data_IF_723509827401
#
_entry.id   IF_723509827401
#
_cell.length_a   1.000
_cell.length_b   1.000
_cell.length_c   1.000
_cell.angle_alpha   90.00
_cell.angle_beta   90.00
_cell.angle_gamma   90.00
#
_symmetry.space_group_name_H-M   'P 1'
#
loop_
_entity.id
_entity.type
_entity.pdbx_description
1 polymer ?
#
# COMPACT_ATOMS: atom_id res chain seq x y z
N UNK A 1 -80.52 -0.94 -27.40
CA UNK A 1 -80.04 0.58 -26.68
C UNK A 1 -78.54 0.10 -25.77
N UNK A 2 -78.10 0.89 -26.16
CA UNK A 2 -76.89 1.28 -25.87
C UNK A 2 -76.30 1.61 -24.04
N UNK A 3 -75.39 1.01 -23.45
CA UNK A 3 -75.16 1.45 -21.98
C UNK A 3 -74.02 2.12 -22.34
N UNK A 4 -74.22 3.58 -21.75
CA UNK A 4 -73.24 4.56 -21.89
C UNK A 4 -72.16 4.00 -20.53
N UNK A 5 -70.94 4.00 -21.62
CA UNK A 5 -69.28 3.76 -20.46
C UNK A 5 -69.33 5.48 -19.69
N UNK A 6 -68.59 5.04 -18.49
CA UNK A 6 -68.27 6.46 -18.33
C UNK A 6 -66.57 6.31 -18.07
N UNK A 7 -66.12 7.68 -18.64
CA UNK A 7 -64.29 8.02 -19.20
C UNK A 7 -63.31 8.26 -17.48
N UNK A 8 -62.44 7.24 -17.61
CA UNK A 8 -61.67 7.21 -16.51
C UNK A 8 -60.60 8.40 -16.26
N UNK A 9 -60.53 9.15 -15.13
CA UNK A 9 -60.00 10.60 -15.31
C UNK A 9 -58.47 10.52 -15.34
N UNK A 10 -58.23 11.62 -16.19
CA UNK A 10 -56.36 11.61 -16.13
C UNK A 10 -56.46 12.59 -14.71
N UNK A 11 -55.18 11.97 -14.31
CA UNK A 11 -54.70 13.14 -13.02
C UNK A 11 -53.65 14.34 -14.32
N UNK A 12 -54.20 15.67 -13.71
CA UNK A 12 -53.31 16.75 -14.21
C UNK A 12 -52.17 17.16 -13.18
N UNK A 13 -50.82 17.34 -13.30
CA UNK A 13 -50.71 17.60 -12.75
C UNK A 13 -50.26 19.21 -12.46
N UNK A 14 -50.76 19.95 -11.37
CA UNK A 14 -51.11 21.75 -10.99
C UNK A 14 -49.40 21.72 -11.14
N UNK A 15 -49.27 22.64 -12.41
CA UNK A 15 -47.57 23.41 -12.45
C UNK A 15 -48.17 24.95 -11.67
N UNK A 16 -46.92 24.67 -10.58
CA UNK A 16 -46.79 25.31 -9.85
C UNK A 16 -46.53 27.10 -10.75
N UNK A 17 -47.36 28.42 -10.79
CA UNK A 17 -47.05 29.38 -11.19
C UNK A 17 -45.94 30.36 -10.57
N UNK A 18 -45.22 30.91 -10.79
CA UNK A 18 -44.02 31.78 -10.41
C UNK A 18 -44.36 33.10 -9.81
N UNK A 19 -45.72 33.02 -8.86
CA UNK A 19 -45.78 34.40 -8.02
C UNK A 19 -45.97 33.85 -6.75
N UNK A 20 -45.10 32.96 -6.27
CA UNK A 20 -45.10 32.44 -4.79
C UNK A 20 -43.65 33.37 -3.91
N UNK A 21 -42.83 33.36 -5.04
CA UNK A 21 -41.27 33.72 -4.57
C UNK A 21 -41.55 35.38 -4.52
N UNK A 22 -42.14 36.37 -4.58
CA UNK A 22 -41.76 37.67 -4.50
C UNK A 22 -42.41 37.61 -3.11
N UNK A 23 -43.37 36.77 -2.66
CA UNK A 23 -44.15 36.74 -1.55
C UNK A 23 -43.13 36.25 -0.04
N UNK A 24 -42.00 35.37 -1.07
CA UNK A 24 -40.94 34.66 -0.36
C UNK A 24 -39.81 35.73 0.32
N UNK A 25 -39.88 36.64 -0.41
CA UNK A 25 -38.90 37.95 -0.08
C UNK A 25 -39.19 39.02 0.49
N UNK A 26 -40.36 39.45 0.33
CA UNK A 26 -40.83 40.26 1.24
C UNK A 26 -41.84 39.93 2.39
N UNK A 27 -41.36 38.07 3.09
CA UNK A 27 -41.38 37.77 4.25
C UNK A 27 -39.92 37.85 4.77
N UNK A 28 -38.68 37.72 4.14
CA UNK A 28 -37.80 38.03 4.22
C UNK A 28 -37.24 39.31 4.44
N UNK A 29 -38.05 40.29 3.62
CA UNK A 29 -37.93 41.60 4.28
C UNK A 29 -37.86 42.22 5.45
N UNK A 30 -39.33 41.83 5.77
CA UNK A 30 -40.12 42.12 6.64
C UNK A 30 -39.16 41.72 7.84
N UNK A 31 -38.70 40.02 8.18
CA UNK A 31 -38.16 40.18 9.29
C UNK A 31 -36.46 40.70 9.45
N UNK A 32 -35.77 40.98 8.48
CA UNK A 32 -34.71 42.04 8.48
C UNK A 32 -34.99 43.30 8.81
N UNK A 33 -35.85 43.97 8.77
CA UNK A 33 -36.79 45.42 9.61
C UNK A 33 -37.02 45.01 10.92
N UNK A 34 -37.18 44.02 11.84
CA UNK A 34 -37.12 43.91 12.81
C UNK A 34 -35.88 44.20 13.54
N UNK A 35 -36.41 45.49 14.78
CA UNK A 35 -35.39 46.44 15.47
C UNK A 35 -34.83 45.40 16.49
N UNK A 36 -34.04 45.22 16.38
CA UNK A 36 -32.95 44.12 17.82
C UNK A 36 -33.56 44.62 19.17
N UNK A 37 -34.27 43.45 19.58
CA UNK A 37 -34.34 43.93 20.85
C UNK A 37 -33.04 43.50 21.80
N UNK A 38 -32.95 44.77 22.42
CA UNK A 38 -31.85 44.44 23.21
C UNK A 38 -31.78 43.40 24.64
N UNK A 39 -31.50 42.56 24.59
CA UNK A 39 -30.85 41.46 25.00
C UNK A 39 -30.23 41.90 26.54
N UNK A 40 -30.82 42.05 27.52
CA UNK A 40 -30.28 42.76 28.84
C UNK A 40 -29.33 41.38 28.95
N UNK A 41 -28.38 40.88 29.44
CA UNK A 41 -27.63 40.10 30.60
C UNK A 41 -28.33 40.53 31.94
N UNK A 42 -28.80 39.36 32.29
CA UNK A 42 -28.41 39.40 33.55
C UNK A 42 -27.84 39.53 34.93
N UNK A 43 -27.66 40.42 35.38
CA UNK A 43 -26.89 40.54 36.23
C UNK A 43 -26.95 39.62 37.36
N UNK A 44 -25.45 39.17 37.69
CA UNK A 44 -25.09 37.74 38.85
C UNK A 44 -25.37 38.22 40.16
N UNK A 45 -26.83 37.89 40.97
CA UNK A 45 -27.35 37.99 42.45
C UNK A 45 -26.60 37.58 43.29
N UNK A 46 -25.13 37.59 43.21
CA UNK A 46 -24.74 37.25 44.61
C UNK A 46 -23.77 38.31 45.39
N UNK A 47 -25.01 38.05 46.69
CA UNK A 47 -24.62 39.01 47.45
C UNK A 47 -23.56 38.51 48.56
N UNK A 48 -22.48 39.68 48.79
CA UNK A 48 -21.37 39.44 49.59
C UNK A 48 -21.55 39.44 51.03
N UNK A 49 -21.54 38.10 51.37
CA UNK A 49 -21.63 37.83 52.74
C UNK A 49 -20.78 38.40 53.56
N UNK A 50 -20.34 39.38 54.45
CA UNK A 50 -18.98 39.39 54.93
C UNK A 50 -19.24 38.32 55.84
N UNK A 51 -17.60 37.87 56.17
CA UNK A 51 -17.35 36.75 57.11
C UNK A 51 -16.51 37.58 58.15
N UNK A 52 -17.30 37.30 59.14
CA UNK A 52 -17.24 37.13 60.45
C UNK A 52 -15.97 36.35 61.13
N UNK A 53 -14.63 36.52 61.28
CA UNK A 53 -13.38 36.13 61.65
C UNK A 53 -13.17 35.86 62.89
N UNK A 54 -13.92 34.75 63.64
CA UNK A 54 -13.81 34.65 65.16
C UNK A 54 -12.45 34.64 65.67
N UNK A 55 -11.76 35.57 66.63
CA UNK A 55 -10.53 35.87 67.01
C UNK A 55 -10.06 35.18 68.31
N UNK A 56 -10.11 33.94 68.23
CA UNK A 56 -9.37 33.24 69.44
C UNK A 56 -8.33 33.48 70.39
N UNK A 57 -7.93 33.65 71.52
CA UNK A 57 -6.58 34.91 71.86
C UNK A 57 -5.57 33.79 72.72
N UNK A 58 -6.68 32.28 72.55
CA UNK A 58 -5.58 31.40 73.30
C UNK A 58 -6.01 29.91 72.49
N UNK A 59 -5.23 29.70 71.19
CA UNK A 59 -5.00 28.74 70.59
C UNK A 59 -3.37 28.13 70.91
N UNK A 60 -3.71 26.58 71.68
CA UNK A 60 -2.77 25.62 71.99
C UNK A 60 -2.60 24.88 70.57
N UNK A 61 -1.41 24.54 70.45
CA UNK A 61 -0.79 24.04 69.20
C UNK A 61 -1.60 22.35 69.30
N UNK A 62 -2.41 21.94 68.18
CA UNK A 62 -3.19 20.76 68.55
C UNK A 62 -1.47 19.76 68.12
N UNK A 63 -1.34 19.14 69.26
CA UNK A 63 -0.13 17.79 68.58
C UNK A 63 -0.81 16.89 67.95
N UNK A 64 -0.46 16.73 66.89
CA UNK A 64 -1.17 15.69 66.14
C UNK A 64 -0.05 14.14 66.51
N UNK A 65 -0.68 13.24 66.51
CA UNK A 65 -0.16 11.62 66.94
C UNK A 65 0.44 11.32 65.04
N UNK A 66 1.97 11.35 64.87
CA UNK A 66 2.72 10.71 64.54
C UNK A 66 2.31 9.55 63.78
N UNK A 67 2.15 8.44 64.67
CA UNK A 67 1.45 7.03 64.39
C UNK A 67 0.31 6.80 63.33
N UNK A 68 -0.40 7.68 63.61
CA UNK A 68 -2.25 7.68 63.42
C UNK A 68 -1.98 8.74 61.89
N UNK A 69 -1.32 9.99 61.81
CA UNK A 69 -0.94 10.06 60.51
C UNK A 69 0.08 9.28 59.31
N UNK A 70 0.66 8.44 60.20
CA UNK A 70 1.27 7.74 58.94
C UNK A 70 0.15 6.05 58.92
N UNK A 71 -0.70 5.93 59.52
CA UNK A 71 -2.15 5.31 58.94
C UNK A 71 -2.95 5.71 57.92
N UNK A 72 -2.68 7.11 58.29
CA UNK A 72 -4.10 7.93 57.16
C UNK A 72 -3.43 7.85 55.62
N UNK A 73 -2.22 8.15 55.88
CA UNK A 73 -1.24 8.07 54.14
C UNK A 73 -1.32 6.89 53.75
N UNK A 74 -1.38 5.85 54.30
CA UNK A 74 -1.45 4.73 53.73
C UNK A 74 -3.02 4.01 53.15
N UNK A 75 -4.21 5.18 54.07
CA UNK A 75 -5.49 4.70 53.57
C UNK A 75 -5.95 5.92 51.61
N UNK A 76 -6.22 4.76 50.88
CA UNK A 76 -6.67 5.21 49.56
C UNK A 76 -7.29 6.67 49.40
N UNK A 77 -8.28 6.79 50.43
CA UNK A 77 -9.05 8.09 50.62
C UNK A 77 -8.66 9.13 50.74
N UNK A 78 -7.17 9.32 50.60
CA UNK A 78 -6.27 10.38 51.23
C UNK A 78 -5.03 10.62 50.38
N UNK A 79 -4.77 9.93 49.39
CA UNK A 79 -4.23 10.07 47.95
C UNK A 79 -4.72 10.99 47.08
N UNK A 80 -4.44 11.76 47.57
CA UNK A 80 -4.23 13.20 46.34
C UNK A 80 -3.52 13.56 45.70
N UNK A 81 -2.48 12.57 45.14
CA UNK A 81 -1.62 12.99 44.52
C UNK A 81 -2.37 11.79 43.32
N UNK A 82 -2.73 12.93 42.29
CA UNK A 82 -3.66 12.44 40.70
C UNK A 82 -2.38 12.04 40.52
N UNK A 83 -2.19 10.02 39.98
CA UNK A 83 -0.97 10.21 39.81
C UNK A 83 -1.46 10.11 38.01
N UNK A 84 -0.84 11.70 37.76
CA UNK A 84 -0.97 11.53 36.17
C UNK A 84 0.07 10.46 35.75
N UNK A 85 -0.64 9.13 35.16
CA UNK A 85 0.29 8.19 34.77
C UNK A 85 0.98 8.55 33.68
N UNK A 86 2.26 8.44 33.26
CA UNK A 86 2.98 9.37 32.84
C UNK A 86 2.29 8.69 31.09
N UNK A 87 1.98 9.46 30.85
CA UNK A 87 1.38 9.43 29.07
C UNK A 87 2.36 8.79 28.21
N UNK A 88 3.12 6.97 28.38
CA UNK A 88 3.61 6.31 27.57
C UNK A 88 3.89 6.72 26.69
N UNK A 89 4.91 6.86 25.96
CA UNK A 89 5.71 7.21 24.50
C UNK A 89 4.92 6.89 23.82
N UNK A 90 4.23 5.72 23.65
CA UNK A 90 3.12 5.19 22.87
C UNK A 90 1.56 6.23 22.46
N UNK A 91 1.50 6.83 23.92
CA UNK A 91 -0.01 8.14 23.76
C UNK A 91 0.39 8.87 23.16
N UNK A 92 1.45 9.44 23.89
CA UNK A 92 2.32 10.62 22.88
C UNK A 92 2.02 10.42 21.77
N UNK A 93 2.62 9.52 20.99
CA UNK A 93 2.76 9.50 19.40
C UNK A 93 1.19 9.04 18.93
N UNK A 94 1.15 8.35 19.44
CA UNK A 94 -0.94 8.40 18.77
C UNK A 94 -1.46 9.93 18.72
N UNK A 95 -1.12 10.49 20.04
CA UNK A 95 -1.55 11.84 20.58
C UNK A 95 -1.35 12.91 19.09
N UNK A 96 0.14 13.18 19.03
CA UNK A 96 0.26 13.51 17.73
C UNK A 96 0.05 13.09 16.50
N UNK A 97 -0.23 12.24 16.20
CA UNK A 97 -0.69 11.58 14.69
C UNK A 97 -2.10 12.15 14.99
N UNK A 98 -3.11 11.88 15.68
CA UNK A 98 -3.84 12.23 15.95
C UNK A 98 -4.38 14.36 15.84
N UNK A 99 -3.55 14.84 16.23
CA UNK A 99 -3.45 16.01 16.01
C UNK A 99 -3.09 16.43 14.40
N UNK A 100 -1.87 15.60 13.98
CA UNK A 100 -1.62 16.09 12.56
C UNK A 100 -2.82 15.78 11.78
N UNK A 101 -3.00 14.60 12.00
CA UNK A 101 -4.13 14.18 10.76
C UNK A 101 -5.21 15.38 10.68
N UNK A 102 -6.27 15.10 12.01
CA UNK A 102 -6.90 16.46 12.01
C UNK A 102 -6.49 17.72 11.51
N UNK A 103 -5.46 18.16 11.73
CA UNK A 103 -5.05 19.04 11.12
C UNK A 103 -5.04 19.01 9.45
N UNK A 104 -4.82 18.04 9.25
CA UNK A 104 -4.97 17.66 7.49
C UNK A 104 -6.41 17.90 6.92
N UNK A 105 -7.09 16.87 7.78
CA UNK A 105 -8.47 16.98 7.47
C UNK A 105 -9.14 18.18 7.47
N UNK A 106 -8.70 18.78 8.38
CA UNK A 106 -9.32 20.30 9.16
C UNK A 106 -9.06 21.41 7.77
N UNK A 107 -7.96 21.37 7.13
CA UNK A 107 -6.78 21.98 6.03
C UNK A 107 -7.71 21.49 4.87
N UNK A 108 -8.23 20.16 4.40
CA UNK A 108 -8.29 19.90 3.14
C UNK A 108 -10.54 19.94 3.15
N UNK A 109 -10.60 19.61 4.51
CA UNK A 109 -12.51 19.91 3.84
C UNK A 109 -12.76 20.83 5.14
N UNK A 110 -12.28 21.66 6.08
CA UNK A 110 -12.66 22.89 6.68
C UNK A 110 -13.60 23.62 6.37
N UNK A 111 -14.58 23.96 7.20
CA UNK A 111 -15.26 25.45 6.71
C UNK A 111 -15.24 26.39 5.73
N UNK A 112 -14.79 26.53 4.83
CA UNK A 112 -14.25 27.87 4.17
C UNK A 112 -15.45 27.90 3.78
N UNK A 113 -15.59 29.94 4.64
CA UNK A 113 -16.80 30.58 4.52
C UNK A 113 -16.62 31.45 3.13
N UNK A 114 -16.24 30.87 2.14
CA UNK A 114 -16.02 31.87 0.96
C UNK A 114 -17.42 31.82 0.34
N UNK A 115 -17.93 32.81 -0.02
CA UNK A 115 -19.22 33.24 -0.88
C UNK A 115 -18.65 33.19 -2.21
N UNK A 116 -19.57 32.11 -2.70
CA UNK A 116 -19.17 32.15 -4.43
C UNK A 116 -18.52 31.21 -5.12
N UNK A 117 -17.95 31.23 -6.43
CA UNK A 117 -17.60 30.56 -7.83
C UNK A 117 -16.74 29.64 -7.12
N UNK A 118 -15.73 30.64 -5.63
CA UNK A 118 -14.20 29.76 -5.81
C UNK A 118 -14.68 28.66 -4.66
N UNK A 119 -15.55 28.94 -3.85
CA UNK A 119 -16.12 28.16 -2.68
C UNK A 119 -16.62 26.72 -3.10
N UNK A 120 -17.20 26.83 -3.94
CA UNK A 120 -17.71 25.45 -5.22
C UNK A 120 -16.58 25.22 -5.35
N UNK A 121 -15.21 25.54 -6.24
CA UNK A 121 -13.90 24.93 -6.58
C UNK A 121 -12.99 24.03 -5.24
N UNK A 122 -13.16 25.12 -3.92
CA UNK A 122 -12.76 24.18 -2.97
C UNK A 122 -13.14 23.23 -2.58
N UNK A 123 -14.52 23.07 -2.37
CA UNK A 123 -15.01 22.16 -1.86
C UNK A 123 -15.47 21.19 -3.28
N UNK A 124 -14.85 21.09 -4.20
CA UNK A 124 -15.11 19.87 -5.07
C UNK A 124 -13.75 19.26 -5.49
N UNK A 125 -12.90 20.22 -5.18
CA UNK A 125 -11.24 19.72 -5.18
C UNK A 125 -10.91 18.64 -4.76
N UNK A 126 -10.92 18.45 -3.98
CA UNK A 126 -10.84 17.02 -2.73
C UNK A 126 -11.31 15.76 -3.07
N UNK A 127 -12.49 15.94 -3.68
CA UNK A 127 -13.76 14.54 -4.50
C UNK A 127 -12.42 14.53 -6.18
N UNK A 128 -12.27 15.97 -6.17
CA UNK A 128 -11.32 15.53 -7.88
C UNK A 128 -10.41 14.95 -7.62
N UNK A 129 -9.36 15.09 -6.85
CA UNK A 129 -7.92 14.53 -6.48
C UNK A 129 -8.15 12.93 -5.80
N UNK A 130 -9.08 13.05 -5.10
CA UNK A 130 -9.81 11.36 -4.69
C UNK A 130 -10.04 10.85 -5.36
N UNK A 131 -10.60 10.94 -6.33
CA UNK A 131 -11.06 10.34 -7.57
C UNK A 131 -10.05 10.03 -8.85
N UNK A 132 -9.20 11.04 -8.74
CA UNK A 132 -7.98 11.22 -9.80
C UNK A 132 -6.87 10.11 -9.14
N UNK A 133 -6.88 9.87 -8.04
CA UNK A 133 -6.01 9.02 -7.05
C UNK A 133 -6.97 7.20 -7.28
N UNK A 134 -7.92 7.26 -7.11
CA UNK A 134 -8.92 6.13 -7.32
C UNK A 134 -8.57 5.69 -9.22
N UNK A 135 -8.54 6.16 -9.72
CA UNK A 135 -8.38 6.01 -10.88
C UNK A 135 -6.81 5.58 -11.66
N UNK A 136 -6.06 6.89 -10.93
CA UNK A 136 -4.70 6.04 -10.73
C UNK A 136 -4.45 5.17 -10.49
N UNK A 137 -4.82 4.70 -9.19
CA UNK A 137 -4.86 3.09 -8.61
C UNK A 137 -4.90 1.95 -9.61
N UNK A 138 -7.11 2.41 -9.80
CA UNK A 138 -7.41 1.36 -11.04
C UNK A 138 -6.35 0.78 -12.28
N UNK A 139 -6.04 2.09 -12.93
CA UNK A 139 -4.94 2.32 -14.16
C UNK A 139 -3.87 1.68 -13.51
N UNK A 140 -3.06 2.04 -12.55
CA UNK A 140 -2.12 1.23 -12.27
C UNK A 140 -1.93 -0.56 -11.88
N UNK A 141 -3.19 -0.88 -11.50
CA UNK A 141 -3.35 -2.56 -11.25
C UNK A 141 -3.56 -2.79 -12.72
N UNK A 142 -4.13 -1.80 -13.73
CA UNK A 142 -4.69 -2.66 -15.08
C UNK A 142 -3.47 -2.46 -15.75
N UNK A 143 -2.49 -1.56 -15.79
CA UNK A 143 -1.44 -1.66 -16.57
C UNK A 143 0.28 -2.64 -15.88
N UNK A 144 -0.32 -3.11 -14.49
CA UNK A 144 0.90 -3.39 -13.63
C UNK A 144 0.48 -5.09 -13.21
N UNK A 145 -0.40 -5.24 -13.72
CA UNK A 145 -1.19 -6.29 -13.58
C UNK A 145 -1.06 -7.46 -12.06
N UNK A 146 -0.83 -6.89 -11.04
CA UNK A 146 0.24 -7.36 -9.99
C UNK A 146 -1.71 -8.59 -9.49
N UNK A 147 -2.66 -9.05 -9.96
CA UNK A 147 -3.63 -9.50 -9.60
C UNK A 147 -3.02 -11.19 -10.37
N UNK A 148 -2.37 -10.83 -11.83
CA UNK A 148 -2.47 -12.42 -12.03
C UNK A 148 -1.40 -13.13 -11.28
N UNK A 149 -0.71 -12.34 -10.49
CA UNK A 149 0.32 -13.15 -9.35
C UNK A 149 -0.41 -13.41 -8.10
N UNK A 150 -1.52 -13.00 -7.85
CA UNK A 150 -2.15 -13.42 -6.97
C UNK A 150 -3.48 -14.38 -6.77
N UNK A 151 -4.20 -14.12 -7.99
CA UNK A 151 -5.27 -14.87 -7.99
C UNK A 151 -5.10 -15.94 -9.34
N UNK A 152 -3.97 -16.12 -9.53
CA UNK A 152 -3.45 -17.56 -9.46
C UNK A 152 -4.06 -18.63 -9.29
N UNK A 153 -4.72 -19.71 -9.20
CA UNK A 153 -5.25 -20.68 -8.21
C UNK A 153 -3.85 -20.98 -6.99
N UNK A 154 -4.38 -21.43 -5.95
CA UNK A 154 -3.47 -22.14 -4.84
C UNK A 154 -2.82 -23.61 -5.48
N UNK A 155 -2.72 -24.08 -6.86
CA UNK A 155 -1.90 -25.11 -7.35
C UNK A 155 -0.63 -25.37 -6.46
N UNK A 156 -0.59 -25.70 -5.21
CA UNK A 156 0.58 -26.74 -4.95
C UNK A 156 1.84 -25.78 -4.47
N UNK A 157 2.03 -24.72 -3.70
CA UNK A 157 3.01 -24.32 -2.69
C UNK A 157 4.30 -23.88 -3.89
N UNK A 158 4.29 -23.10 -4.99
CA UNK A 158 5.03 -22.54 -5.95
C UNK A 158 6.04 -21.97 -4.37
N UNK A 159 7.29 -22.87 -3.87
CA UNK A 159 8.45 -21.79 -3.56
C UNK A 159 8.76 -20.82 -4.13
N UNK A 160 9.04 -19.65 -3.91
CA UNK A 160 9.23 -18.22 -5.42
C UNK A 160 10.30 -18.75 -5.97
N UNK A 161 10.04 -19.47 -7.27
CA UNK A 161 10.99 -20.15 -8.40
C UNK A 161 12.15 -18.62 -8.31
N UNK A 162 12.94 -18.75 -8.41
CA UNK A 162 14.52 -17.62 -8.87
C UNK A 162 13.56 -17.67 -10.60
N UNK A 163 13.77 -16.56 -11.00
CA UNK A 163 12.96 -16.30 -12.48
C UNK A 163 14.25 -17.40 -13.13
N UNK A 164 15.37 -17.64 -12.72
CA UNK A 164 16.08 -18.77 -13.30
C UNK A 164 15.62 -20.18 -13.74
N UNK A 165 14.95 -20.65 -12.02
CA UNK A 165 14.21 -21.93 -12.45
C UNK A 165 12.70 -22.32 -12.51
N UNK A 166 11.70 -20.62 -12.97
CA UNK A 166 11.07 -21.10 -13.96
C UNK A 166 11.13 -20.66 -15.62
N UNK A 167 12.84 -20.48 -16.02
CA UNK A 167 13.04 -20.20 -17.35
C UNK A 167 13.74 -21.66 -17.22
N UNK A 168 14.70 -22.46 -16.48
CA UNK A 168 14.88 -24.17 -16.57
C UNK A 168 13.48 -25.32 -16.96
N UNK A 169 12.47 -24.96 -16.17
CA UNK A 169 11.09 -25.59 -15.71
C UNK A 169 10.58 -25.79 -16.82
N UNK A 170 9.98 -24.25 -17.38
CA UNK A 170 8.46 -24.04 -17.83
C UNK A 170 8.37 -23.31 -19.24
N UNK A 171 9.82 -22.57 -20.07
CA UNK A 171 10.07 -21.58 -21.08
C UNK A 171 11.04 -23.07 -22.34
N UNK A 172 10.53 -22.16 -23.37
CA UNK A 172 10.86 -22.97 -24.75
C UNK A 172 12.46 -22.20 -24.73
N UNK A 173 13.60 -23.03 -23.62
CA UNK A 173 14.79 -21.88 -24.14
C UNK A 173 15.26 -21.75 -25.57
N UNK A 174 14.51 -22.57 -25.91
CA UNK A 174 15.34 -22.52 -27.81
C UNK A 174 14.76 -20.52 -28.58
N UNK A 175 13.93 -20.66 -27.98
CA UNK A 175 12.61 -19.77 -28.33
C UNK A 175 13.59 -18.43 -27.98
N UNK A 176 13.98 -18.37 -26.75
CA UNK A 176 14.20 -17.63 -26.00
C UNK A 176 15.82 -17.08 -26.79
N UNK A 177 16.82 -18.23 -26.41
CA UNK A 177 18.44 -17.69 -27.60
C UNK A 177 17.74 -17.37 -29.27
N UNK A 178 16.67 -17.93 -30.16
CA UNK A 178 16.93 -17.22 -30.95
C UNK A 178 16.42 -15.58 -31.15
N UNK A 179 15.47 -15.39 -29.66
CA UNK A 179 15.09 -14.31 -29.87
C UNK A 179 16.02 -12.81 -29.24
N UNK A 180 16.89 -13.60 -28.38
CA UNK A 180 18.11 -12.72 -27.76
C UNK A 180 19.47 -12.73 -28.66
N UNK A 181 19.62 -13.47 -30.32
CA UNK A 181 20.61 -13.29 -31.26
C UNK A 181 19.91 -12.10 -31.85
N UNK A 182 18.21 -12.14 -32.14
CA UNK A 182 17.67 -11.42 -32.81
C UNK A 182 17.56 -9.83 -32.59
N UNK A 183 17.85 -9.76 -31.30
CA UNK A 183 18.07 -8.59 -30.59
C UNK A 183 19.40 -8.35 -29.96
N UNK A 184 20.41 -8.38 -30.94
CA UNK A 184 21.75 -8.40 -30.71
C UNK A 184 22.11 -8.57 -28.86
N UNK A 185 21.49 -9.42 -27.90
CA UNK A 185 21.54 -9.16 -27.03
C UNK A 185 22.33 -10.36 -26.38
N UNK A 186 23.70 -10.48 -27.20
CA UNK A 186 24.39 -12.03 -27.12
C UNK A 186 24.73 -12.33 -25.60
N UNK A 187 24.55 -11.89 -24.73
CA UNK A 187 24.84 -11.93 -23.09
C UNK A 187 23.98 -12.55 -22.46
N UNK A 188 22.33 -12.46 -22.93
CA UNK A 188 21.03 -13.38 -22.62
C UNK A 188 21.13 -14.48 -23.44
N UNK A 189 21.38 -14.47 -24.76
CA UNK A 189 21.70 -15.37 -25.82
C UNK A 189 22.49 -16.63 -25.04
N UNK A 190 24.22 -16.44 -24.51
CA UNK A 190 24.76 -17.07 -23.77
C UNK A 190 24.50 -18.12 -22.59
N UNK A 191 23.56 -16.89 -21.78
CA UNK A 191 23.03 -17.34 -20.52
C UNK A 191 21.81 -18.41 -20.73
N UNK A 192 20.85 -18.11 -21.89
CA UNK A 192 20.31 -19.17 -22.24
C UNK A 192 20.37 -20.30 -22.75
N UNK A 193 21.70 -20.13 -23.19
CA UNK A 193 22.63 -21.21 -23.92
C UNK A 193 22.88 -22.49 -22.81
N UNK A 194 23.66 -21.99 -21.75
CA UNK A 194 24.46 -22.38 -20.46
C UNK A 194 23.16 -23.08 -19.59
N UNK A 195 21.87 -22.12 -19.27
CA UNK A 195 20.91 -23.50 -18.84
C UNK A 195 19.95 -24.44 -19.72
N UNK A 196 20.16 -24.22 -20.70
CA UNK A 196 19.92 -25.08 -21.86
C UNK A 196 20.63 -26.37 -21.89
N UNK A 197 21.57 -26.31 -21.50
CA UNK A 197 22.95 -27.39 -21.15
C UNK A 197 22.84 -27.74 -20.11
N UNK A 198 22.59 -27.28 -19.16
CA UNK A 198 22.31 -27.76 -17.77
C UNK A 198 20.71 -28.66 -18.08
N UNK A 199 20.11 -27.83 -18.54
CA UNK A 199 18.73 -28.90 -18.60
C UNK A 199 18.63 -30.05 -19.65
N UNK A 200 19.61 -30.30 -20.93
CA UNK A 200 19.98 -31.79 -20.99
C UNK A 200 20.62 -32.15 -20.38
N UNK A 201 21.64 -32.08 -19.82
CA UNK A 201 22.34 -32.70 -18.63
C UNK A 201 21.41 -33.54 -18.19
N UNK A 202 20.75 -32.73 -17.12
CA UNK A 202 19.58 -33.54 -16.25
C UNK A 202 19.07 -34.35 -17.16
N UNK A 203 18.56 -34.09 -17.96
CA UNK A 203 17.18 -34.70 -19.00
C UNK A 203 18.30 -36.19 -19.40
N UNK A 204 19.28 -36.23 -19.59
CA UNK A 204 20.28 -37.34 -19.84
C UNK A 204 20.32 -38.51 -18.36
N UNK A 205 20.29 -37.53 -17.31
CA UNK A 205 20.47 -38.58 -16.11
C UNK A 205 22.13 -37.96 -15.58
N UNK A 206 22.86 -37.09 -16.11
CA UNK A 206 24.19 -36.83 -16.19
C UNK A 206 24.42 -35.94 -15.33
N UNK A 207 23.60 -34.96 -14.56
CA UNK A 207 23.68 -34.00 -13.56
C UNK A 207 21.88 -33.93 -12.92
N UNK A 208 22.16 -33.66 -11.69
CA UNK A 208 21.00 -33.39 -10.81
C UNK A 208 20.63 -31.79 -11.23
N UNK A 209 19.56 -31.36 -11.63
CA UNK A 209 19.54 -29.98 -11.56
C UNK A 209 18.59 -29.58 -10.81
N UNK A 210 19.80 -28.42 -9.67
CA UNK A 210 19.08 -27.53 -8.47
C UNK A 210 19.05 -25.70 -8.27
N UNK A 211 18.15 -25.43 -8.19
CA UNK A 211 18.95 -24.00 -8.51
C UNK A 211 20.13 -23.42 -7.64
N UNK A 212 19.93 -23.98 -6.24
CA UNK A 212 21.27 -23.38 -5.28
C UNK A 212 22.45 -23.83 -5.30
N UNK A 213 22.45 -24.81 -6.87
CA UNK A 213 24.32 -25.87 -6.80
C UNK A 213 25.02 -24.28 -7.73
N UNK A 214 26.02 -24.18 -7.36
CA UNK A 214 27.03 -23.65 -8.19
C UNK A 214 27.27 -24.37 -9.31
N UNK A 215 27.90 -23.65 -10.35
CA UNK A 215 28.40 -24.40 -11.65
C UNK A 215 29.92 -25.17 -11.40
N UNK A 216 30.25 -25.05 -10.40
CA UNK A 216 31.41 -26.64 -10.06
C UNK A 216 30.88 -27.46 -9.68
N UNK A 217 29.87 -27.36 -8.78
CA UNK A 217 29.03 -28.57 -8.63
C UNK A 217 28.42 -29.12 -9.26
N UNK A 218 27.95 -28.71 -10.39
CA UNK A 218 27.14 -29.38 -11.83
C UNK A 218 28.73 -30.02 -12.56
N UNK A 219 29.80 -29.53 -12.40
CA UNK A 219 31.28 -29.88 -12.97
C UNK A 219 31.82 -31.01 -12.25
N UNK A 220 31.29 -31.38 -11.08
CA UNK A 220 31.77 -32.44 -10.04
C UNK A 220 30.69 -34.11 -10.53
N UNK A 221 29.11 -33.50 -10.95
CA UNK A 221 28.53 -34.45 -11.20
C UNK A 221 29.22 -35.06 -12.60
N UNK A 222 29.34 -34.70 -13.38
CA UNK A 222 29.70 -34.94 -14.90
C UNK A 222 30.58 -36.21 -14.82
N UNK A 223 30.25 -37.59 -15.01
CA UNK A 223 31.65 -38.35 -14.57
C UNK A 223 32.48 -38.49 -16.15
N UNK A 224 31.54 -38.39 -17.26
CA UNK A 224 32.20 -38.17 -18.29
C UNK A 224 32.76 -37.39 -18.99
N UNK A 225 34.79 -37.44 -18.70
CA UNK A 225 35.74 -36.77 -18.65
C UNK A 225 35.41 -35.80 -20.22
N UNK A 226 35.51 -36.47 -21.08
CA UNK A 226 35.16 -35.84 -22.63
C UNK A 226 34.10 -34.30 -22.26
N UNK A 227 32.93 -35.16 -21.67
CA UNK A 227 31.89 -34.22 -21.61
C UNK A 227 32.00 -33.03 -20.40
N UNK A 228 32.91 -33.54 -19.16
CA UNK A 228 33.31 -32.24 -18.17
C UNK A 228 33.99 -31.15 -18.74
N UNK A 229 34.94 -32.13 -19.88
CA UNK A 229 35.93 -30.89 -20.26
C UNK A 229 35.17 -29.85 -21.22
N UNK A 230 34.69 -30.60 -21.88
CA UNK A 230 33.49 -29.50 -22.68
C UNK A 230 32.40 -28.76 -22.08
N UNK A 231 32.12 -29.10 -20.80
CA UNK A 231 31.03 -28.32 -20.09
C UNK A 231 32.05 -27.42 -18.99
N UNK A 232 33.32 -28.03 -18.60
CA UNK A 232 34.45 -26.57 -18.03
C UNK A 232 34.91 -25.20 -18.62
N UNK A 233 34.66 -25.95 -20.39
CA UNK A 233 35.26 -24.69 -20.89
C UNK A 233 33.81 -23.88 -21.15
N UNK A 234 32.89 -24.06 -21.74
CA UNK A 234 31.56 -23.31 -21.89
C UNK A 234 30.87 -22.46 -20.65
N UNK A 235 31.17 -23.24 -19.17
CA UNK A 235 31.18 -22.83 -18.16
C UNK A 235 32.02 -21.59 -17.55
N UNK A 236 32.92 -21.94 -18.43
CA UNK A 236 34.38 -20.59 -17.83
C UNK A 236 33.77 -19.29 -18.93
N UNK A 237 33.24 -19.34 -20.13
CA UNK A 237 32.60 -18.66 -20.90
C UNK A 237 31.56 -18.07 -20.51
N UNK A 238 30.24 -18.50 -19.88
CA UNK A 238 29.10 -18.46 -19.27
C UNK A 238 29.44 -17.17 -18.08
N UNK A 239 30.58 -17.63 -16.89
CA UNK A 239 31.01 -17.01 -15.89
C UNK A 239 31.28 -15.40 -16.33
N UNK A 240 32.64 -15.42 -17.33
CA UNK A 240 32.77 -14.48 -17.58
C UNK A 240 32.26 -13.65 -18.42
N UNK A 241 31.28 -14.16 -19.05
CA UNK A 241 29.89 -13.18 -19.80
C UNK A 241 29.01 -12.52 -18.76
N UNK A 242 28.50 -13.49 -17.91
CA UNK A 242 27.03 -12.90 -17.38
C UNK A 242 28.26 -12.46 -16.06
N UNK A 243 28.96 -12.67 -15.17
CA UNK A 243 29.33 -12.53 -13.86
C UNK A 243 30.59 -11.47 -14.29
N UNK A 244 31.72 -11.42 -15.36
CA UNK A 244 32.24 -10.66 -15.65
C UNK A 244 31.66 -8.65 -16.42
N UNK A 245 30.65 -8.82 -16.39
CA UNK A 245 30.48 -7.40 -17.09
C UNK A 245 30.88 -6.86 -18.68
N UNK A 246 31.35 -7.82 -19.33
CA UNK A 246 31.94 -7.50 -20.31
C UNK A 246 30.57 -7.57 -21.64
N UNK A 247 31.38 -6.30 -22.39
CA UNK A 247 30.46 -6.53 -23.56
C UNK A 247 30.50 -7.32 -24.66
N UNK A 248 29.76 -7.78 -24.77
CA UNK A 248 29.64 -9.21 -25.75
C UNK A 248 29.92 -8.93 -27.26
N UNK A 249 30.71 -9.51 -28.31
CA UNK A 249 30.30 -8.61 -29.63
C UNK A 249 29.81 -10.43 -29.97
N UNK A 250 29.04 -9.96 -31.39
CA UNK A 250 28.77 -11.13 -32.29
C UNK A 250 29.57 -12.20 -32.69
N UNK A 251 31.01 -11.74 -32.87
CA UNK A 251 32.29 -12.99 -32.44
C UNK A 251 32.70 -13.39 -31.75
N UNK A 252 32.68 -12.94 -30.24
CA UNK A 252 32.74 -13.50 -29.06
C UNK A 252 31.38 -14.72 -28.46
N UNK A 253 29.90 -14.26 -28.78
CA UNK A 253 29.22 -15.22 -29.56
C UNK A 253 28.98 -16.20 -29.89
N UNK A 254 29.62 -16.03 -31.08
CA UNK A 254 29.99 -17.38 -32.08
C UNK A 254 31.22 -18.26 -31.53
N UNK A 255 31.80 -17.74 -30.56
CA UNK A 255 32.78 -18.93 -30.56
C UNK A 255 32.06 -19.55 -29.30
N UNK A 256 31.59 -19.11 -28.40
CA UNK A 256 30.52 -19.30 -27.30
C UNK A 256 29.56 -20.18 -27.60
N UNK A 257 29.43 -19.70 -28.72
CA UNK A 257 27.80 -21.30 -29.09
C UNK A 257 28.30 -22.39 -29.91
N UNK A 258 29.14 -22.22 -30.39
CA UNK A 258 30.31 -23.49 -30.69
C UNK A 258 30.50 -24.39 -29.90
N UNK A 259 31.01 -23.80 -28.21
CA UNK A 259 31.17 -24.72 -27.20
C UNK A 259 29.56 -25.33 -26.95
N UNK A 260 29.13 -24.80 -26.84
CA UNK A 260 27.34 -25.23 -26.35
C UNK A 260 26.65 -26.35 -27.39
N UNK A 261 27.64 -26.10 -28.66
CA UNK A 261 26.88 -26.59 -29.84
C UNK A 261 27.34 -28.09 -29.66
N UNK A 262 28.83 -27.96 -29.22
CA UNK A 262 29.49 -29.26 -28.99
C UNK A 262 29.17 -30.67 -27.86
N UNK A 263 28.82 -29.84 -26.97
CA UNK A 263 27.92 -30.39 -25.72
C UNK A 263 26.84 -31.03 -26.20
N UNK A 264 25.94 -30.36 -27.11
CA UNK A 264 24.26 -30.65 -27.69
C UNK A 264 24.30 -31.98 -28.43
N UNK A 265 25.88 -32.35 -29.22
CA UNK A 265 26.21 -33.36 -30.38
C UNK A 265 26.66 -34.32 -29.28
N UNK A 266 27.33 -34.54 -28.30
CA UNK A 266 27.78 -35.52 -27.26
C UNK A 266 26.71 -36.13 -27.04
N UNK A 267 25.27 -35.09 -26.14
CA UNK A 267 24.10 -35.49 -25.66
C UNK A 267 22.94 -36.40 -27.04
N UNK A 268 23.35 -35.98 -28.28
CA UNK A 268 22.16 -36.27 -28.57
C UNK A 268 22.84 -38.10 -29.04
N UNK A 269 21.68 -38.75 -28.96
CA UNK A 269 21.23 -40.09 -28.79
C UNK A 269 22.35 -40.46 -30.42
N UNK A 270 22.82 -41.20 -30.44
CA UNK A 270 23.70 -41.81 -31.92
C UNK A 270 22.39 -42.22 -32.65
N UNK A 271 21.49 -42.04 -33.09
CA UNK A 271 20.23 -42.86 -33.88
C UNK A 271 21.57 -43.73 -34.94
N UNK A 272 21.46 -45.00 -34.35
CA UNK A 272 21.95 -46.19 -34.85
C UNK A 272 21.17 -46.28 -35.70
N UNK A 273 21.14 -46.17 -36.98
CA UNK A 273 20.92 -46.63 -38.19
C UNK A 273 19.46 -47.32 -38.14
#
# INVERSE_FOLDING_TARGET
MKRKISPVPTKQFKTWETTDSLKLYLLYFLILLSPAQDMRAQEDSILRREIQVEKSENLVPVEFDATEIEEYKKQDAYNYLESTEEDSWWVRFKKWLNLKYNQFINWLFGSYDANGILAFFIRIFPYVIIFAVLALIVWLFTRLNPGAKILAEPGKSKVILSEEEELVKNEDLSSLISKAVSEENYRFAVRYQYLRSLKLLDENDLIQYEFQKTNKEYLQEIQEKRLQQLFAEVTKFYEFIWYGNFKVSSADYKIAANGFSKIENELKPVKNA
#
